data_IF_527859760157
#
_entry.id   IF_527859760157
#
_cell.length_a   1.000
_cell.length_b   1.000
_cell.length_c   1.000
_cell.angle_alpha   90.00
_cell.angle_beta   90.00
_cell.angle_gamma   90.00
#
_symmetry.space_group_name_H-M   'P 1'
#
loop_
_entity.id
_entity.type
_entity.pdbx_description
1 polymer ?
#
# COMPACT_ATOMS: atom_id res chain seq x y z
N UNK A 1 -10.08 1.53 -11.53
CA UNK A 1 -9.04 0.27 -12.07
C UNK A 1 -9.28 -1.12 -12.18
N UNK A 2 -8.93 -2.33 -12.59
CA UNK A 2 -9.32 -3.50 -11.93
C UNK A 2 -7.53 -4.27 -12.39
N UNK A 3 -6.98 -4.76 -10.91
CA UNK A 3 -5.58 -5.51 -11.68
C UNK A 3 -6.07 -6.63 -11.61
N UNK A 4 -5.33 -7.47 -12.30
CA UNK A 4 -4.76 -8.34 -12.07
C UNK A 4 -4.08 -9.11 -10.77
N UNK A 5 -4.61 -9.69 -9.96
CA UNK A 5 -4.01 -9.92 -8.63
C UNK A 5 -3.15 -11.54 -8.84
N UNK A 6 -2.06 -11.48 -8.43
CA UNK A 6 -1.30 -13.10 -8.45
C UNK A 6 -1.86 -13.16 -6.76
N UNK A 7 -2.32 -14.21 -6.78
CA UNK A 7 -2.90 -15.07 -5.36
C UNK A 7 -2.06 -15.79 -5.35
N UNK A 8 -1.06 -15.92 -4.10
CA UNK A 8 -0.36 -17.02 -3.85
C UNK A 8 -0.55 -17.15 -2.37
N UNK A 9 -0.64 -18.55 -1.85
CA UNK A 9 -0.84 -19.17 -0.80
C UNK A 9 0.24 -19.61 0.19
N UNK A 10 0.80 -19.14 1.34
CA UNK A 10 1.92 -19.77 1.75
C UNK A 10 1.89 -20.88 1.99
N UNK A 11 3.13 -21.87 2.28
CA UNK A 11 2.79 -23.71 2.42
C UNK A 11 2.08 -23.57 3.78
N UNK A 12 1.85 -22.65 5.00
CA UNK A 12 1.45 -23.06 5.88
C UNK A 12 0.00 -22.96 6.19
N UNK A 13 -0.67 -22.69 4.95
CA UNK A 13 -2.36 -22.43 4.54
C UNK A 13 -2.96 -20.83 5.00
N UNK A 14 -2.12 -20.52 5.95
CA UNK A 14 -3.03 -18.93 6.41
C UNK A 14 -2.55 -17.92 5.80
N UNK A 15 -1.76 -17.70 5.21
CA UNK A 15 -1.34 -16.64 4.46
C UNK A 15 -1.43 -16.69 2.91
N UNK A 16 -2.10 -15.56 2.60
CA UNK A 16 -2.62 -15.07 1.09
C UNK A 16 -2.35 -13.73 0.66
N UNK A 17 -0.74 -13.65 0.02
CA UNK A 17 -0.14 -12.60 -0.85
C UNK A 17 -1.12 -12.47 -1.82
N UNK A 18 -1.54 -11.25 -2.32
CA UNK A 18 -1.92 -10.74 -3.27
C UNK A 18 -0.85 -10.19 -3.93
N UNK A 19 -0.40 -9.72 -4.47
CA UNK A 19 0.63 -9.43 -5.70
C UNK A 19 0.31 -8.75 -7.04
N UNK A 20 0.76 -7.41 -7.20
CA UNK A 20 0.75 -6.62 -8.58
C UNK A 20 1.60 -6.35 -8.86
N UNK A 21 2.37 -5.88 -9.77
CA UNK A 21 3.73 -5.36 -10.53
C UNK A 21 2.96 -4.68 -11.93
N UNK A 22 3.38 -3.30 -11.48
CA UNK A 22 3.16 -2.81 -12.15
C UNK A 22 4.10 -2.30 -13.85
N UNK A 23 3.62 -2.73 -15.00
CA UNK A 23 5.25 -2.73 -16.03
C UNK A 23 5.26 -1.41 -16.67
N UNK A 24 4.24 -0.59 -16.52
CA UNK A 24 4.33 0.31 -17.10
C UNK A 24 3.07 1.22 -17.21
N UNK A 25 3.07 2.63 -17.37
CA UNK A 25 2.42 3.66 -17.36
C UNK A 25 2.30 4.55 -18.67
N UNK A 26 0.54 5.22 -19.19
CA UNK A 26 0.86 5.83 -20.28
C UNK A 26 1.12 7.45 -19.31
N UNK A 27 0.64 7.44 -18.21
CA UNK A 27 0.55 9.22 -17.73
C UNK A 27 0.56 8.90 -15.99
N UNK A 28 1.52 9.11 -15.65
CA UNK A 28 1.66 8.23 -14.14
C UNK A 28 1.15 9.03 -13.04
N UNK A 29 1.00 10.27 -13.50
CA UNK A 29 -0.08 11.19 -13.08
C UNK A 29 -1.61 10.94 -12.62
N UNK A 30 -1.98 10.43 -13.68
CA UNK A 30 -3.33 9.88 -13.73
C UNK A 30 -3.15 8.63 -13.04
N UNK A 31 -2.21 7.39 -13.28
CA UNK A 31 -2.12 6.33 -13.33
C UNK A 31 -1.84 5.88 -11.76
N UNK A 32 -0.80 6.57 -10.96
CA UNK A 32 -0.10 6.42 -9.58
C UNK A 32 -1.63 6.02 -8.98
N UNK A 33 -2.33 7.39 -8.85
CA UNK A 33 -3.33 7.62 -7.53
C UNK A 33 -4.37 6.39 -7.69
N UNK A 34 -4.60 5.73 -8.88
CA UNK A 34 -5.70 4.89 -9.38
C UNK A 34 -5.07 3.59 -8.66
N UNK A 35 -3.59 2.98 -9.01
CA UNK A 35 -2.69 2.04 -8.71
C UNK A 35 -2.90 1.93 -6.80
N UNK A 36 -2.61 3.33 -6.33
CA UNK A 36 -2.64 3.72 -4.93
C UNK A 36 -3.95 2.72 -4.63
N UNK A 37 -4.92 3.57 -4.95
CA UNK A 37 -6.16 3.26 -4.95
C UNK A 37 -6.77 1.98 -4.79
N UNK A 38 -6.33 0.84 -5.83
CA UNK A 38 -6.70 -0.59 -6.20
C UNK A 38 -5.98 -1.19 -4.88
N UNK A 39 -4.55 -1.00 -4.50
CA UNK A 39 -3.89 -1.89 -3.55
C UNK A 39 -4.66 -1.02 -2.20
N UNK A 40 -5.35 0.13 -1.89
CA UNK A 40 -6.20 0.39 -0.38
C UNK A 40 -7.08 -0.57 -0.70
N UNK A 41 -8.00 -0.71 -1.67
CA UNK A 41 -8.86 -1.30 -1.94
C UNK A 41 -8.97 -2.83 -1.46
N UNK A 42 -7.84 -3.09 -2.33
CA UNK A 42 -7.73 -4.62 -1.92
C UNK A 42 -7.21 -5.02 -0.60
N UNK A 43 -6.41 -4.29 -0.25
CA UNK A 43 -6.03 -4.47 1.44
C UNK A 43 -7.67 -4.35 2.70
N UNK A 44 -8.13 -3.30 1.75
CA UNK A 44 -9.22 -3.05 2.66
C UNK A 44 -10.63 -4.17 2.61
N UNK A 45 -10.33 -4.93 1.32
CA UNK A 45 -11.64 -5.62 1.07
C UNK A 45 -11.09 -7.38 2.00
N UNK A 46 -9.69 -7.79 2.08
CA UNK A 46 -9.53 -8.15 3.36
C UNK A 46 -9.04 -8.38 4.33
N UNK A 47 -9.59 -6.91 4.84
CA UNK A 47 -9.61 -6.78 6.48
C UNK A 47 -10.68 -7.92 7.19
N UNK A 48 -11.85 -8.10 6.71
CA UNK A 48 -12.80 -8.98 7.73
C UNK A 48 -12.00 -10.17 8.17
N UNK A 49 -10.74 -11.02 7.03
CA UNK A 49 -9.95 -12.04 7.13
C UNK A 49 -8.64 -11.94 7.88
N UNK A 50 -8.41 -10.62 8.31
CA UNK A 50 -7.26 -9.90 8.77
C UNK A 50 -7.38 -9.66 10.47
N UNK A 51 -9.05 -8.92 10.37
CA UNK A 51 -8.72 -8.49 11.54
C UNK A 51 -8.97 -9.55 12.70
N UNK A 52 -8.20 -9.20 13.97
CA UNK A 52 -8.50 -9.97 15.07
C UNK A 52 -8.63 -8.91 16.68
N UNK A 53 -8.18 -9.48 17.60
CA UNK A 53 -8.28 -8.64 18.47
C UNK A 53 -6.59 -7.81 19.24
N UNK A 54 -6.29 -8.19 18.49
CA UNK A 54 -4.97 -7.74 18.46
C UNK A 54 -4.31 -6.82 17.19
N UNK A 55 -5.31 -6.83 16.30
CA UNK A 55 -5.11 -5.85 15.07
C UNK A 55 -5.50 -4.24 15.72
N UNK A 56 -3.96 -3.96 15.65
CA UNK A 56 -4.09 -2.14 15.58
C UNK A 56 -4.06 -1.15 14.70
N UNK A 57 -2.89 -1.77 13.58
CA UNK A 57 -2.72 -1.13 12.46
C UNK A 57 -2.78 -1.19 11.53
N UNK A 58 -2.81 -0.74 10.32
CA UNK A 58 -2.74 -0.82 9.00
C UNK A 58 -1.59 -0.23 8.53
N UNK A 59 -0.48 -0.53 8.04
CA UNK A 59 0.62 -0.26 8.18
C UNK A 59 1.15 -0.36 6.45
N UNK A 60 1.64 0.74 5.81
CA UNK A 60 1.89 0.85 4.46
C UNK A 60 3.19 1.17 4.70
N UNK A 61 4.28 -0.08 3.72
CA UNK A 61 5.34 0.02 4.03
C UNK A 61 5.60 0.04 2.28
N UNK A 62 6.65 1.14 1.90
CA UNK A 62 7.06 1.60 0.83
C UNK A 62 8.53 1.40 0.74
N UNK A 63 8.93 0.13 0.35
CA UNK A 63 10.76 -0.27 0.70
C UNK A 63 11.74 0.62 -0.55
N UNK A 64 13.03 0.16 -0.32
CA UNK A 64 13.86 0.75 -1.11
C UNK A 64 13.99 -0.01 -2.66
N UNK A 65 12.86 -0.82 -2.57
CA UNK A 65 12.72 -1.59 -4.51
C UNK A 65 11.48 -1.15 -4.84
N UNK A 66 10.96 0.10 -4.38
CA UNK A 66 10.21 0.73 -5.28
C UNK A 66 8.46 -0.01 -4.63
N UNK A 67 8.50 -0.73 -3.62
CA UNK A 67 7.64 -1.76 -3.90
C UNK A 67 6.67 -1.42 -2.39
N UNK A 68 5.30 -0.93 -2.51
CA UNK A 68 4.17 -0.71 -1.72
C UNK A 68 3.82 -2.31 -1.03
N UNK A 69 3.74 -2.66 0.39
CA UNK A 69 3.11 -3.10 1.07
C UNK A 69 2.05 -2.72 1.94
N UNK A 70 0.78 -3.70 1.43
CA UNK A 70 -0.65 -3.29 2.83
C UNK A 70 -0.97 -4.11 3.55
N UNK A 71 -0.27 -4.46 5.01
CA UNK A 71 -0.64 -5.26 5.83
C UNK A 71 -1.44 -4.60 7.15
N UNK A 72 -2.25 -5.48 8.32
CA UNK A 72 -2.69 -5.51 9.29
C UNK A 72 -1.78 -5.85 9.68
N UNK A 73 -1.33 -5.41 11.45
CA UNK A 73 -0.58 -5.27 12.39
C UNK A 73 -1.12 -5.47 13.73
N UNK A 74 -0.27 -5.72 14.77
CA UNK A 74 -0.09 -5.50 15.97
C UNK A 74 0.00 -4.53 16.52
N UNK A 75 0.79 -3.47 17.91
CA UNK A 75 0.83 -2.62 18.09
C UNK A 75 2.50 -3.05 18.10
N UNK A 76 2.80 -3.55 17.90
CA UNK A 76 4.46 -4.06 17.65
C UNK A 76 4.77 -3.90 15.98
N UNK A 77 3.88 -3.77 15.45
CA UNK A 77 3.74 -3.57 13.84
C UNK A 77 4.94 -4.64 13.70
N UNK A 78 5.57 -6.18 14.30
CA UNK A 78 5.80 -7.01 13.72
C UNK A 78 5.01 -8.34 13.42
N UNK A 79 4.12 -8.03 14.25
CA UNK A 79 2.95 -9.45 14.00
C UNK A 79 2.18 -9.02 13.02
N UNK A 80 2.21 -9.63 11.40
CA UNK A 80 0.77 -9.45 10.69
C UNK A 80 0.10 -10.33 10.75
N UNK A 81 -1.05 -9.50 10.00
CA UNK A 81 -1.92 -10.36 10.27
C UNK A 81 -2.13 -11.58 8.74
N UNK A 82 -3.34 -12.66 8.64
CA UNK A 82 -3.08 -13.34 7.79
C UNK A 82 -2.76 -12.93 5.94
N UNK A 83 -3.11 -12.12 5.58
CA UNK A 83 -3.41 -11.83 4.25
C UNK A 83 -2.89 -10.06 4.14
N UNK A 84 -2.07 -10.09 2.95
CA UNK A 84 -1.26 -9.06 2.78
C UNK A 84 -1.25 -8.67 1.18
N UNK A 85 -1.50 -7.62 0.98
CA UNK A 85 -1.25 -6.72 -0.19
C UNK A 85 0.65 -6.42 -0.67
N UNK A 86 0.73 -6.81 -2.27
CA UNK A 86 1.87 -5.95 -2.53
C UNK A 86 1.69 -5.97 -3.74
N UNK A 87 2.37 -4.39 -4.27
CA UNK A 87 2.63 -3.65 -5.84
C UNK A 87 3.71 -3.44 -6.27
N UNK A 88 4.66 -4.24 -6.70
CA UNK A 88 6.01 -4.26 -7.25
C UNK A 88 5.82 -3.08 -8.08
N UNK A 89 6.41 -1.20 -7.86
CA UNK A 89 6.07 -0.13 -8.50
C UNK A 89 7.31 0.33 -9.09
N UNK A 90 8.63 -0.36 -9.17
CA UNK A 90 9.68 -0.35 -9.43
C UNK A 90 9.20 0.20 -11.45
N UNK A 91 9.11 -0.24 -12.07
CA UNK A 91 9.08 0.07 -13.18
C UNK A 91 8.63 1.45 -13.52
N UNK A 92 7.65 2.26 -12.61
CA UNK A 92 7.27 3.54 -12.68
C UNK A 92 8.18 4.66 -12.34
N UNK A 93 9.14 4.15 -11.30
CA UNK A 93 10.03 5.72 -10.77
C UNK A 93 11.20 6.16 -12.45
N UNK A 94 11.34 5.28 -13.41
CA UNK A 94 11.54 6.27 -14.34
C UNK A 94 11.05 7.34 -15.24
N UNK A 95 9.72 6.82 -14.88
CA UNK A 95 8.51 7.90 -15.25
C UNK A 95 8.26 9.39 -14.48
N UNK A 96 8.47 9.14 -13.40
CA UNK A 96 8.90 9.93 -11.76
C UNK A 96 9.71 11.61 -12.98
N UNK A 97 10.81 11.30 -13.06
CA UNK A 97 11.65 12.25 -13.75
C UNK A 97 11.49 12.62 -15.17
N UNK A 98 10.44 11.68 -15.89
CA UNK A 98 9.51 12.86 -17.19
C UNK A 98 8.42 13.18 -17.00
N UNK A 99 8.02 13.53 -15.34
CA UNK A 99 6.93 13.84 -15.82
C UNK A 99 7.11 15.04 -14.86
N UNK A 100 5.93 16.14 -16.18
CA UNK A 100 6.05 17.54 -16.29
C UNK A 100 5.16 17.99 -14.86
N UNK A 101 4.64 17.12 -14.60
CA UNK A 101 3.00 17.38 -12.75
C UNK A 101 3.71 18.29 -11.94
N UNK A 102 3.35 19.14 -11.42
CA UNK A 102 3.84 20.06 -10.21
C UNK A 102 4.15 19.17 -9.26
N UNK A 103 3.14 18.11 -8.65
CA UNK A 103 3.65 17.33 -7.53
C UNK A 103 4.42 16.57 -7.57
N UNK A 104 4.82 16.16 -8.86
CA UNK A 104 6.45 15.27 -8.72
C UNK A 104 7.31 15.65 -8.90
N UNK A 105 6.81 16.88 -9.22
CA UNK A 105 9.32 17.78 -9.60
C UNK A 105 9.24 17.80 -8.01
N UNK A 106 10.93 17.36 -7.97
CA UNK A 106 11.64 17.27 -6.70
C UNK A 106 11.68 16.59 -5.73
N UNK A 107 10.39 15.58 -5.91
CA UNK A 107 9.69 14.83 -4.86
C UNK A 107 10.23 13.12 -4.53
N UNK A 108 10.63 12.85 -3.55
CA UNK A 108 10.65 11.41 -3.60
C UNK A 108 9.57 10.46 -3.67
N UNK A 109 9.74 9.16 -4.16
CA UNK A 109 8.89 8.23 -4.89
C UNK A 109 7.68 8.07 -3.60
N UNK A 110 8.62 7.64 -2.40
CA UNK A 110 7.78 7.16 -1.11
C UNK A 110 6.86 8.66 -0.92
N UNK A 111 7.66 10.11 -1.16
CA UNK A 111 6.74 10.82 0.10
C UNK A 111 4.98 11.38 -1.09
N UNK A 112 5.38 11.28 -2.54
CA UNK A 112 4.00 10.93 -3.41
C UNK A 112 3.17 9.83 -2.64
N UNK A 113 3.93 8.58 -2.68
CA UNK A 113 2.84 7.14 -2.58
C UNK A 113 2.12 7.54 -1.29
N UNK A 114 3.16 8.34 -0.13
CA UNK A 114 2.81 8.66 1.22
C UNK A 114 1.50 9.82 0.98
N UNK A 115 1.81 10.78 0.37
CA UNK A 115 0.56 11.70 0.01
C UNK A 115 -0.45 10.56 -0.90
N UNK A 116 -0.30 10.14 -1.68
CA UNK A 116 -1.65 9.65 -2.13
C UNK A 116 -2.52 8.45 -1.56
N UNK A 117 -1.73 8.01 -0.23
CA UNK A 117 -2.10 7.26 0.51
C UNK A 117 -2.80 8.46 1.52
N UNK A 118 -2.18 9.11 1.97
CA UNK A 118 -3.14 9.73 3.16
C UNK A 118 -4.58 10.67 2.65
N UNK A 119 -4.54 11.39 1.74
CA UNK A 119 -5.27 11.49 0.49
C UNK A 119 -6.69 10.87 0.49
N UNK A 120 -6.02 9.38 -0.28
CA UNK A 120 -7.25 8.31 -0.24
C UNK A 120 -8.27 8.08 0.63
N UNK A 121 -7.08 7.55 1.87
CA UNK A 121 -7.95 7.41 3.29
C UNK A 121 -8.71 8.15 3.54
N UNK A 122 -8.83 9.81 3.18
CA UNK A 122 -9.93 10.67 3.43
C UNK A 122 -10.87 10.18 3.32
N UNK A 123 -10.92 9.83 2.20
CA UNK A 123 -12.68 9.13 1.26
C UNK A 123 -12.56 7.71 1.54
N UNK A 124 -11.56 7.27 2.39
CA UNK A 124 -12.27 5.75 1.91
C UNK A 124 -12.86 5.19 2.94
N UNK A 125 -14.62 5.52 2.63
CA UNK A 125 -15.77 4.77 3.61
C UNK A 125 -15.73 3.65 4.20
N UNK A 126 -14.97 2.53 3.38
CA UNK A 126 -14.96 1.01 4.04
C UNK A 126 -13.59 0.87 4.91
N UNK A 127 -12.53 1.60 4.81
CA UNK A 127 -11.38 1.70 5.71
C UNK A 127 -11.66 2.00 7.44
N UNK A 128 -12.62 3.04 6.85
CA UNK A 128 -13.57 4.04 8.45
C UNK A 128 -14.15 3.73 9.14
N UNK A 129 -14.88 2.13 8.95
CA UNK A 129 -15.62 1.00 9.33
C UNK A 129 -14.65 0.39 10.47
N UNK A 130 -13.27 0.70 10.27
CA UNK A 130 -12.39 -0.57 11.12
C UNK A 130 -11.80 0.72 12.05
N UNK A 131 -11.56 0.70 13.19
CA UNK A 131 -10.61 1.10 14.16
C UNK A 131 -9.59 1.03 14.41
N UNK A 132 -8.79 1.01 13.05
CA UNK A 132 -7.02 0.96 12.92
C UNK A 132 -6.67 2.13 12.61
N UNK A 133 -5.29 2.20 13.44
CA UNK A 133 -4.27 3.08 12.87
C UNK A 133 -3.54 3.27 11.68
N UNK A 134 -3.57 4.09 10.71
CA UNK A 134 -3.25 3.60 9.01
C UNK A 134 -1.82 4.54 9.53
N UNK A 135 -0.57 3.92 9.35
CA UNK A 135 0.84 4.35 9.64
C UNK A 135 1.24 3.80 8.13
N UNK A 136 2.97 4.53 8.42
CA UNK A 136 3.56 4.76 6.77
C UNK A 136 5.03 4.44 7.38
N UNK A 137 5.31 3.20 7.18
CA UNK A 137 7.19 2.99 6.92
C UNK A 137 7.80 3.36 5.47
N UNK A 138 9.16 3.86 5.39
CA UNK A 138 10.06 4.12 4.48
C UNK A 138 11.02 2.64 4.83
N UNK A 139 10.36 1.56 4.99
CA UNK A 139 10.57 0.39 5.25
C UNK A 139 11.51 0.15 6.01
N UNK A 140 11.57 0.81 7.52
CA UNK A 140 11.79 0.65 8.67
C UNK A 140 10.46 0.86 9.77
N UNK A 141 10.32 -0.27 9.99
CA UNK A 141 8.93 -0.42 11.03
C UNK A 141 9.44 0.24 12.86
N UNK A 142 10.26 0.21 13.00
CA UNK A 142 10.98 0.91 14.09
C UNK A 142 10.31 2.57 13.97
N UNK A 143 10.57 2.93 12.68
CA UNK A 143 10.21 4.61 12.41
C UNK A 143 9.10 5.04 11.26
N UNK A 144 7.73 4.88 11.88
CA UNK A 144 6.43 5.05 10.99
C UNK A 144 6.00 6.64 11.83
N UNK A 145 4.95 6.74 10.51
CA UNK A 145 4.62 8.19 10.40
C UNK A 145 3.20 8.01 10.89
N UNK A 146 2.22 8.71 11.31
CA UNK A 146 1.27 8.69 10.92
C UNK A 146 0.46 9.13 9.42
N UNK A 147 -0.67 8.24 9.03
CA UNK A 147 -1.35 9.11 7.83
C UNK A 147 -2.50 10.04 8.19
#
# INVERSE_FOLDING_TARGET
>A
MNLDWEVSTEANGSLAKCAYRAESVAQLDAELELLIIACVDKAVSLMPQNIDDDSQYLLFEFDSSDTLRVVMTDNSKQQESGHRVACDMSALTPYLAQSSYWKFKDERFADIVKYCIRDYLTTCGAFMRYSLVATFSEGDRARTELL
#
